data_IF_399657798681
#
_entry.id   IF_399657798681
#
_cell.length_a   1.000
_cell.length_b   1.000
_cell.length_c   1.000
_cell.angle_alpha   90.00
_cell.angle_beta   90.00
_cell.angle_gamma   90.00
#
_symmetry.space_group_name_H-M   'P 1'
#
loop_
_entity.id
_entity.type
_entity.pdbx_description
1 polymer ?
#
# COMPACT_ATOMS: atom_id res chain seq x y z
N UNK A 1 15.12 -18.93 -23.53
CA UNK A 1 14.48 -17.36 -24.35
C UNK A 1 15.66 -16.27 -24.28
N UNK A 2 16.03 -15.48 -25.49
CA UNK A 2 17.28 -14.90 -25.35
C UNK A 2 16.75 -13.35 -24.84
N UNK A 3 17.77 -13.06 -23.94
CA UNK A 3 17.38 -11.85 -22.90
C UNK A 3 16.92 -10.46 -23.82
N UNK A 4 17.01 -10.57 -24.82
CA UNK A 4 16.21 -9.24 -25.84
C UNK A 4 14.83 -9.74 -25.76
N UNK A 5 14.44 -10.99 -26.03
CA UNK A 5 13.41 -11.58 -26.51
C UNK A 5 12.62 -11.27 -25.20
N UNK A 6 13.14 -11.98 -23.92
CA UNK A 6 12.62 -11.29 -22.49
C UNK A 6 12.17 -9.92 -21.87
N UNK A 7 13.38 -9.28 -22.03
CA UNK A 7 13.28 -7.73 -21.73
C UNK A 7 12.07 -7.01 -22.54
N UNK A 8 11.58 -7.48 -23.77
CA UNK A 8 10.41 -7.22 -24.90
C UNK A 8 9.18 -7.33 -23.98
N UNK A 9 9.59 -8.91 -23.68
CA UNK A 9 8.20 -9.34 -22.95
C UNK A 9 7.59 -8.51 -21.48
N UNK A 10 8.76 -8.61 -20.39
CA UNK A 10 8.70 -7.86 -19.37
C UNK A 10 7.90 -6.50 -19.77
N UNK A 11 8.84 -5.63 -20.68
CA UNK A 11 8.07 -3.67 -21.11
C UNK A 11 6.33 -4.24 -21.24
N UNK A 12 6.04 -5.36 -22.69
CA UNK A 12 4.59 -5.57 -22.20
C UNK A 12 4.17 -5.96 -21.22
N UNK A 13 4.41 -6.72 -20.30
CA UNK A 13 3.36 -6.80 -19.02
C UNK A 13 3.73 -5.69 -18.25
N UNK A 14 4.98 -5.06 -17.97
CA UNK A 14 4.62 -3.25 -17.60
C UNK A 14 4.45 -2.31 -18.24
N UNK A 15 3.24 -2.20 -19.23
CA UNK A 15 2.49 -2.02 -20.14
C UNK A 15 1.36 -1.83 -19.81
N UNK A 16 0.71 -3.13 -19.51
CA UNK A 16 -0.05 -3.94 -18.89
C UNK A 16 -0.76 -3.66 -17.25
N UNK A 17 0.47 -3.76 -16.05
CA UNK A 17 0.06 -4.04 -15.39
C UNK A 17 0.81 -3.23 -14.65
N UNK A 18 1.33 -1.83 -15.03
CA UNK A 18 2.53 -0.94 -14.70
C UNK A 18 3.26 -1.21 -13.38
N UNK A 19 2.95 -2.21 -12.77
CA UNK A 19 4.58 -2.89 -11.75
C UNK A 19 4.49 -4.16 -12.22
N UNK A 20 6.11 -4.63 -11.72
CA UNK A 20 6.27 -5.66 -11.75
C UNK A 20 7.23 -6.34 -10.19
N UNK A 21 7.43 -7.51 -9.71
CA UNK A 21 7.94 -7.73 -8.43
C UNK A 21 8.85 -9.09 -9.87
N UNK A 22 10.05 -9.03 -9.26
CA UNK A 22 11.04 -10.17 -9.16
C UNK A 22 10.69 -11.17 -9.07
N UNK A 23 10.11 -11.80 -8.35
CA UNK A 23 9.50 -12.81 -7.85
C UNK A 23 8.70 -12.97 -8.85
N UNK A 24 7.49 -12.22 -9.50
CA UNK A 24 6.89 -12.74 -10.64
C UNK A 24 7.30 -13.46 -11.79
N UNK A 25 8.14 -11.97 -11.83
CA UNK A 25 8.85 -12.43 -13.21
C UNK A 25 10.08 -13.79 -13.65
N UNK A 26 10.41 -14.04 -12.32
CA UNK A 26 11.22 -15.05 -12.10
C UNK A 26 10.45 -16.99 -12.46
N UNK A 27 8.78 -16.45 -11.97
CA UNK A 27 8.15 -17.66 -11.80
C UNK A 27 7.53 -17.52 -13.76
N UNK A 28 7.46 -16.46 -14.08
CA UNK A 28 7.10 -16.35 -15.32
C UNK A 28 7.63 -16.49 -16.38
N UNK A 29 9.09 -16.52 -16.38
CA UNK A 29 10.15 -17.10 -17.60
C UNK A 29 11.10 -18.25 -16.77
N UNK A 30 10.88 -18.78 -15.65
CA UNK A 30 11.60 -19.71 -14.95
C UNK A 30 13.02 -19.33 -14.84
N UNK A 31 13.49 -18.75 -14.69
CA UNK A 31 15.08 -17.90 -14.33
C UNK A 31 15.19 -17.58 -13.08
N UNK A 32 17.00 -17.12 -12.92
CA UNK A 32 17.27 -16.38 -12.10
C UNK A 32 16.86 -15.17 -11.43
N UNK A 33 16.54 -15.08 -9.97
CA UNK A 33 16.82 -13.94 -10.07
C UNK A 33 18.01 -12.75 -10.34
N UNK A 34 19.17 -12.97 -10.47
CA UNK A 34 20.18 -12.40 -10.65
C UNK A 34 19.85 -12.28 -12.75
N UNK A 35 19.33 -13.00 -13.53
CA UNK A 35 18.76 -12.72 -14.58
C UNK A 35 17.94 -11.39 -14.37
N UNK A 36 16.59 -11.46 -14.07
CA UNK A 36 15.50 -10.59 -14.15
C UNK A 36 16.03 -9.33 -13.78
N UNK A 37 17.30 -9.19 -12.18
CA UNK A 37 17.81 -7.80 -11.91
C UNK A 37 18.69 -7.49 -13.16
N UNK A 38 19.40 -7.80 -13.61
CA UNK A 38 19.99 -7.62 -14.95
C UNK A 38 19.13 -7.37 -16.61
N UNK A 39 17.87 -7.97 -16.53
CA UNK A 39 16.67 -7.26 -17.50
C UNK A 39 16.33 -6.29 -16.65
N UNK A 40 16.04 -5.76 -15.58
CA UNK A 40 15.51 -4.86 -15.37
C UNK A 40 16.67 -3.58 -15.13
N UNK A 41 17.65 -3.85 -15.01
CA UNK A 41 19.11 -2.76 -14.68
C UNK A 41 19.47 -2.43 -16.20
N UNK A 42 18.98 -3.10 -17.58
CA UNK A 42 19.01 -2.48 -18.53
C UNK A 42 17.63 -1.98 -19.62
N UNK A 43 16.31 -1.90 -18.57
CA UNK A 43 15.37 -1.27 -18.86
C UNK A 43 15.43 -0.44 -18.23
N UNK A 44 16.11 -0.08 -16.90
CA UNK A 44 16.39 1.59 -16.03
C UNK A 44 17.55 2.04 -16.84
N UNK A 45 18.30 1.88 -17.52
CA UNK A 45 19.18 2.32 -18.22
C UNK A 45 18.81 2.79 -19.98
N UNK A 46 17.63 2.23 -20.43
CA UNK A 46 16.66 2.67 -21.35
C UNK A 46 15.77 3.77 -20.56
N UNK A 47 15.50 4.12 -19.39
CA UNK A 47 14.72 4.81 -19.02
C UNK A 47 13.26 4.60 -19.60
N UNK A 48 13.27 3.25 -19.63
CA UNK A 48 11.89 2.59 -19.36
C UNK A 48 11.58 2.33 -18.23
N UNK A 49 12.08 1.96 -16.98
CA UNK A 49 11.58 1.83 -15.62
C UNK A 49 12.24 1.97 -14.76
N UNK A 50 11.61 2.74 -13.58
CA UNK A 50 12.13 2.95 -12.43
C UNK A 50 12.21 1.50 -11.24
N UNK A 51 13.38 1.27 -11.26
CA UNK A 51 13.97 0.17 -10.13
C UNK A 51 13.27 0.55 -8.49
N UNK A 52 13.08 -0.21 -8.11
CA UNK A 52 12.77 -0.52 -6.45
C UNK A 52 13.32 -1.91 -6.08
N UNK A 53 13.17 -1.59 -4.35
CA UNK A 53 13.81 -3.19 -3.98
C UNK A 53 12.34 -4.14 -3.77
N UNK A 54 13.28 -5.65 -4.75
CA UNK A 54 12.19 -6.26 -5.17
C UNK A 54 11.41 -6.41 -6.46
N UNK A 55 11.41 -5.25 -7.45
CA UNK A 55 10.69 -4.90 -8.44
C UNK A 55 11.26 -3.52 -9.54
N UNK A 56 10.34 -3.35 -10.66
CA UNK A 56 10.21 -2.35 -11.37
C UNK A 56 9.07 -1.67 -11.32
N UNK A 57 8.66 -0.57 -12.00
CA UNK A 57 7.67 -0.15 -12.05
C UNK A 57 7.64 1.06 -13.43
N UNK A 58 6.56 1.64 -14.00
CA UNK A 58 6.19 2.83 -15.73
C UNK A 58 6.12 3.52 -14.16
N UNK A 59 6.75 4.67 -14.67
CA UNK A 59 6.43 6.12 -14.21
C UNK A 59 5.43 7.00 -15.04
N UNK A 60 4.24 7.39 -14.21
CA UNK A 60 3.25 7.94 -15.74
C UNK A 60 2.32 7.49 -15.57
N UNK A 61 0.89 8.37 -15.29
CA UNK A 61 -0.69 8.53 -15.57
C UNK A 61 -1.27 8.47 -13.93
N UNK A 62 -2.27 8.53 -14.28
CA UNK A 62 -3.08 8.52 -12.86
C UNK A 62 -3.91 7.37 -12.08
N UNK A 63 -3.82 6.03 -12.81
CA UNK A 63 -4.20 5.00 -12.62
C UNK A 63 -3.13 3.86 -12.52
N UNK A 64 -1.99 4.83 -12.29
CA UNK A 64 -0.84 3.84 -12.02
C UNK A 64 -0.97 3.18 -10.38
N UNK A 65 -1.00 1.93 -10.06
CA UNK A 65 -1.39 1.15 -8.95
C UNK A 65 -0.28 0.62 -8.87
N UNK A 66 1.03 0.68 -8.34
CA UNK A 66 2.39 0.36 -7.99
C UNK A 66 1.42 -0.95 -7.08
N UNK A 67 1.81 -1.87 -7.23
CA UNK A 67 1.97 -3.41 -6.00
C UNK A 67 2.03 -2.96 -4.69
N UNK A 68 1.29 -3.37 -4.16
CA UNK A 68 1.62 -2.99 -3.26
C UNK A 68 3.15 -3.02 -2.17
N UNK A 69 3.51 -4.56 -2.75
CA UNK A 69 4.78 -4.86 -2.16
C UNK A 69 5.99 -4.07 -2.15
N UNK A 70 5.72 -3.38 -3.64
CA UNK A 70 6.78 -2.66 -4.38
C UNK A 70 6.47 -1.21 -3.57
N UNK A 71 5.49 -0.53 -3.77
CA UNK A 71 5.06 0.71 -2.87
C UNK A 71 5.19 0.38 -1.02
N UNK A 72 5.37 -1.20 -0.46
CA UNK A 72 6.07 -0.69 1.03
C UNK A 72 7.85 -0.94 0.96
N UNK A 73 8.14 -1.42 -0.03
CA UNK A 73 9.82 -0.71 -0.02
C UNK A 73 10.46 0.68 -0.48
N UNK A 74 9.05 1.35 -1.83
CA UNK A 74 9.52 2.42 -2.12
C UNK A 74 9.37 3.57 -0.74
N UNK A 75 10.41 4.15 -0.75
CA UNK A 75 10.78 5.71 -0.11
C UNK A 75 10.17 5.01 1.77
N UNK A 76 10.97 3.68 2.20
CA UNK A 76 10.98 3.10 3.13
C UNK A 76 11.07 4.19 4.70
N UNK A 77 12.26 4.77 4.38
CA UNK A 77 12.62 5.82 5.24
C UNK A 77 11.76 6.83 5.63
N UNK A 78 11.38 7.33 4.65
CA UNK A 78 10.22 8.46 5.08
C UNK A 78 8.83 8.02 5.49
N UNK A 79 8.37 6.84 4.85
CA UNK A 79 6.96 6.21 6.02
C UNK A 79 7.67 6.02 7.27
N UNK A 80 8.88 5.46 7.82
CA UNK A 80 9.08 5.21 8.89
C UNK A 80 9.71 6.76 9.72
N UNK A 81 9.92 7.80 9.03
CA UNK A 81 9.50 8.87 9.71
C UNK A 81 8.57 9.65 10.29
N UNK A 82 7.48 9.14 9.03
CA UNK A 82 6.10 9.56 9.40
C UNK A 82 5.39 8.89 10.28
N UNK A 83 5.60 7.77 10.37
CA UNK A 83 5.41 6.96 11.69
C UNK A 83 5.61 6.70 12.78
N UNK A 84 6.67 7.43 12.90
CA UNK A 84 7.42 8.24 14.43
C UNK A 84 6.88 8.79 14.81
N UNK A 85 6.57 10.26 14.07
CA UNK A 85 5.59 11.19 14.25
C UNK A 85 3.98 11.14 14.38
N UNK A 86 3.22 10.06 13.84
CA UNK A 86 2.28 9.86 13.82
C UNK A 86 1.99 8.92 15.51
N UNK A 87 3.21 8.24 15.94
CA UNK A 87 3.09 7.87 16.81
C UNK A 87 3.51 8.63 18.49
N UNK A 88 3.77 9.87 18.09
CA UNK A 88 3.47 10.79 18.90
C UNK A 88 2.22 11.03 19.64
N UNK A 89 1.13 11.52 18.55
CA UNK A 89 0.25 12.16 18.95
C UNK A 89 -0.63 10.55 19.14
N UNK A 90 -0.55 9.36 19.30
CA UNK A 90 -1.07 8.55 19.85
C UNK A 90 -1.28 8.31 21.00
N UNK A 91 -1.79 7.63 21.98
CA UNK A 91 -2.12 7.48 23.51
C UNK A 91 -2.69 6.53 23.81
N UNK A 92 -2.65 5.44 25.02
CA UNK A 92 -3.19 4.53 25.08
C UNK A 92 -5.03 4.97 25.57
N UNK A 93 -5.28 3.76 25.09
CA UNK A 93 -6.63 4.10 24.87
C UNK A 93 -7.54 4.63 24.06
N UNK A 94 -6.61 5.13 22.98
CA UNK A 94 -7.35 5.86 21.68
C UNK A 94 -7.90 4.54 20.88
N UNK A 95 -9.24 5.09 20.25
CA UNK A 95 -10.13 4.41 19.06
C UNK A 95 -8.85 5.00 17.54
N UNK A 96 -8.77 4.45 16.77
CA UNK A 96 -7.83 4.92 15.74
C UNK A 96 -8.28 4.23 14.32
N UNK A 97 -8.80 4.52 13.56
CA UNK A 97 -8.86 4.19 12.20
C UNK A 97 -6.78 4.41 11.55
N UNK A 98 -6.41 3.00 10.84
CA UNK A 98 -5.30 3.08 9.96
C UNK A 98 -6.03 2.57 8.41
N UNK A 99 -5.94 3.30 7.38
CA UNK A 99 -6.12 2.81 6.14
C UNK A 99 -5.23 1.59 5.86
N UNK A 100 -5.71 1.58 4.38
CA UNK A 100 -4.55 0.03 3.85
C UNK A 100 -3.35 1.02 3.26
N UNK A 101 -3.04 1.65 3.36
CA UNK A 101 -1.73 2.30 2.84
C UNK A 101 -0.24 1.87 3.33
N UNK A 102 0.59 1.78 2.59
CA UNK A 102 2.08 1.21 2.85
C UNK A 102 2.19 2.33 4.29
N UNK A 103 2.06 3.34 4.21
CA UNK A 103 2.20 4.32 5.07
C UNK A 103 1.66 4.40 6.78
N UNK A 104 0.18 3.65 6.55
CA UNK A 104 -0.45 3.28 7.83
C UNK A 104 0.04 2.08 8.64
N UNK A 105 0.56 0.87 7.37
CA UNK A 105 1.15 0.19 7.86
C UNK A 105 2.67 0.29 8.49
N UNK A 106 3.37 1.08 8.63
CA UNK A 106 4.86 1.43 8.87
C UNK A 106 4.15 1.91 10.06
N UNK A 107 3.05 2.67 10.50
CA UNK A 107 2.64 3.58 11.75
C UNK A 107 2.09 1.99 12.64
N UNK A 108 1.47 0.99 12.68
CA UNK A 108 0.73 -0.38 12.75
C UNK A 108 1.96 -0.83 13.23
N UNK A 109 3.30 -0.91 12.69
CA UNK A 109 4.76 -1.42 13.21
C UNK A 109 5.10 -0.88 14.76
N UNK A 110 4.77 0.42 14.95
CA UNK A 110 5.35 1.45 15.69
C UNK A 110 4.34 0.56 17.28
N UNK A 111 3.20 0.43 17.14
CA UNK A 111 2.22 0.28 18.13
C UNK A 111 1.99 -0.74 19.07
N UNK A 112 2.82 -2.26 18.57
CA UNK A 112 3.28 -3.03 19.40
C UNK A 112 2.86 -3.39 20.96
N UNK A 113 3.38 -1.96 21.16
CA UNK A 113 3.39 -1.86 23.33
C UNK A 113 2.35 -1.03 23.40
N UNK A 114 1.05 -0.85 23.06
CA UNK A 114 0.36 0.21 22.96
C UNK A 114 -0.47 -0.28 23.40
N UNK A 115 -1.90 0.15 24.28
CA UNK A 115 -3.55 0.05 24.32
C UNK A 115 -4.17 0.60 23.61
N UNK A 116 -5.32 0.09 22.49
CA UNK A 116 -5.63 0.80 21.53
C UNK A 116 -6.82 -0.21 21.16
N UNK A 117 -7.62 0.50 20.43
CA UNK A 117 -9.03 0.03 19.18
C UNK A 117 -8.39 0.11 17.81
N UNK A 118 -8.39 -0.76 17.08
CA UNK A 118 -7.26 -0.60 16.16
C UNK A 118 -8.75 -0.92 14.82
N UNK A 119 -9.06 0.14 14.09
CA UNK A 119 -10.33 -0.26 13.26
C UNK A 119 -9.25 0.04 11.83
N UNK A 120 -9.71 -0.74 10.80
CA UNK A 120 -8.57 -0.98 9.46
C UNK A 120 -9.61 -1.62 8.79
N UNK A 121 -9.12 -1.58 7.47
CA UNK A 121 -9.85 -2.27 6.35
C UNK A 121 -8.59 -2.83 5.78
N UNK A 122 -7.52 -3.13 6.28
CA UNK A 122 -6.02 -3.65 5.92
C UNK A 122 -5.69 -4.82 6.34
N UNK A 123 -5.56 -6.21 5.68
CA UNK A 123 -5.23 -7.15 5.85
C UNK A 123 -3.56 -7.45 6.32
N UNK A 124 -3.21 -6.52 5.70
CA UNK A 124 -1.47 -6.40 6.36
C UNK A 124 -1.73 -5.79 7.91
N UNK A 125 -2.48 -4.80 7.80
CA UNK A 125 -2.24 -4.23 9.46
C UNK A 125 -2.86 -5.54 10.13
N UNK A 126 -3.91 -6.01 10.25
CA UNK A 126 -4.57 -7.08 10.87
C UNK A 126 -3.48 -8.33 10.57
N UNK A 127 -2.80 -8.38 10.11
CA UNK A 127 -1.01 -9.60 10.07
C UNK A 127 -0.16 -9.01 11.41
N UNK A 128 -0.33 -7.61 11.25
CA UNK A 128 1.03 -6.95 11.88
C UNK A 128 0.68 -6.53 13.27
N UNK A 129 -0.47 -6.76 13.85
CA UNK A 129 -0.72 -6.27 15.04
C UNK A 129 -1.64 -7.82 15.76
N UNK A 130 -2.38 -8.62 15.08
CA UNK A 130 -3.10 -9.61 15.59
C UNK A 130 -2.55 -10.42 16.73
N UNK A 131 -1.03 -10.21 17.38
CA UNK A 131 -0.04 -10.90 17.80
C UNK A 131 -0.02 -10.18 18.90
N UNK A 132 -0.63 -9.07 19.46
CA UNK A 132 -0.29 -8.26 20.51
C UNK A 132 -1.75 -8.19 21.26
N UNK A 133 -1.10 -8.47 22.33
CA UNK A 133 -2.87 -8.63 23.35
C UNK A 133 -3.63 -7.23 23.85
N UNK A 134 -2.45 -6.47 23.81
CA UNK A 134 -2.62 -5.09 24.03
C UNK A 134 -3.77 -3.99 23.02
N UNK A 135 -3.71 -4.99 21.73
CA UNK A 135 -4.63 -4.16 20.62
C UNK A 135 -6.02 -5.42 20.95
N UNK A 136 -7.21 -4.01 20.40
CA UNK A 136 -8.36 -4.70 20.05
C UNK A 136 -8.13 -3.88 18.40
N UNK A 137 -8.37 -5.35 17.42
CA UNK A 137 -8.64 -5.24 16.45
C UNK A 137 -9.97 -4.70 15.54
N UNK A 138 -10.44 -4.42 14.95
CA UNK A 138 -11.77 -4.58 14.78
C UNK A 138 -11.87 -3.89 13.07
N UNK A 139 -11.68 -5.52 11.99
CA UNK A 139 -11.35 -5.50 10.55
C UNK A 139 -12.66 -4.80 9.86
N UNK A 140 -12.93 -4.06 9.39
CA UNK A 140 -13.91 -3.64 8.39
C UNK A 140 -13.91 -4.56 6.96
N UNK A 141 -14.63 -5.70 6.83
CA UNK A 141 -15.04 -6.46 6.05
C UNK A 141 -15.70 -5.90 4.96
N UNK A 142 -16.16 -6.81 3.49
CA UNK A 142 -16.43 -6.45 2.77
C UNK A 142 -15.72 -7.22 1.57
N UNK A 143 -15.78 -6.45 0.09
CA UNK A 143 -15.48 -7.15 -1.37
C UNK A 143 -13.42 -6.71 -0.86
N UNK A 144 -13.00 -8.22 -1.16
CA UNK A 144 -11.50 -7.89 -0.73
C UNK A 144 -10.84 -7.56 -2.31
N UNK A 145 -9.94 -6.78 -2.49
CA UNK A 145 -9.23 -6.65 -3.55
C UNK A 145 -7.95 -6.87 -3.31
N UNK A 146 -7.85 -8.06 -4.00
CA UNK A 146 -6.14 -8.77 -3.94
C UNK A 146 -4.77 -7.73 -4.05
N UNK A 147 -4.57 -6.25 -5.02
CA UNK A 147 -4.13 -5.63 -5.55
C UNK A 147 -3.78 -4.45 -4.49
N UNK A 148 -4.49 -4.25 -3.44
CA UNK A 148 -4.64 -3.65 -2.18
C UNK A 148 -4.19 -4.46 -0.97
N UNK A 149 -4.78 -5.47 -0.73
CA UNK A 149 -4.69 -6.95 0.17
C UNK A 149 -5.81 -5.76 0.93
N UNK A 150 -7.34 -5.22 1.13
CA UNK A 150 -7.73 -4.64 1.97
C UNK A 150 -9.48 -4.57 1.03
N UNK A 151 -10.14 -4.31 2.15
CA UNK A 151 -11.84 -4.61 2.25
C UNK A 151 -12.20 -3.25 1.79
N UNK A 152 -13.49 -3.23 0.70
CA UNK A 152 -14.17 -2.19 -0.08
C UNK A 152 -15.39 -2.39 -0.01
N UNK A 153 -16.33 -1.52 -0.87
CA UNK A 153 -17.52 -1.46 -1.51
C UNK A 153 -18.71 -1.18 -0.05
N UNK A 154 -19.67 -1.21 -0.57
CA UNK A 154 -21.01 -0.54 0.33
C UNK A 154 -21.07 -1.02 1.60
N UNK A 155 -20.66 -2.69 2.22
CA UNK A 155 -20.98 -3.10 3.47
C UNK A 155 -19.26 -2.43 3.73
N UNK A 156 -18.69 -2.37 3.65
CA UNK A 156 -17.32 -1.73 3.97
C UNK A 156 -18.24 -0.37 4.61
N UNK A 157 -17.91 0.42 3.82
CA UNK A 157 -19.02 1.96 4.27
C UNK A 157 -20.03 1.74 5.05
N UNK A 158 -21.16 1.01 5.07
CA UNK A 158 -21.72 0.98 6.04
C UNK A 158 -21.30 0.60 7.60
N UNK A 159 -20.34 -0.12 7.26
CA UNK A 159 -19.58 -1.32 8.51
C UNK A 159 -18.53 0.57 9.28
N UNK A 160 -17.86 1.32 8.42
CA UNK A 160 -17.24 2.73 8.92
C UNK A 160 -17.87 3.46 9.65
N UNK A 161 -19.07 3.61 8.78
CA UNK A 161 -19.93 4.37 9.62
C UNK A 161 -21.04 4.44 10.52
N UNK A 162 -20.77 2.67 10.96
CA UNK A 162 -21.00 2.80 12.45
C UNK A 162 -19.83 2.71 13.97
N UNK A 163 -18.64 3.76 13.31
CA UNK A 163 -17.46 4.07 14.22
C UNK A 163 -17.39 5.24 14.36
N UNK A 164 -16.92 5.64 15.79
CA UNK A 164 -16.32 6.49 15.20
C UNK A 164 -14.98 6.48 16.12
N UNK A 165 -13.81 7.10 15.56
CA UNK A 165 -12.83 7.26 16.18
C UNK A 165 -12.03 8.21 16.62
N UNK A 166 -10.97 8.47 17.79
CA UNK A 166 -10.07 9.60 18.30
C UNK A 166 -9.32 10.35 16.89
N UNK A 167 -8.72 9.08 15.99
CA UNK A 167 -8.18 9.58 15.13
C UNK A 167 -7.81 8.64 14.14
N UNK A 168 -7.55 9.49 12.46
CA UNK A 168 -7.43 8.73 11.24
C UNK A 168 -6.22 8.60 10.53
N UNK A 169 -5.55 7.60 10.35
CA UNK A 169 -4.68 7.70 9.59
C UNK A 169 -4.45 7.09 8.39
N UNK A 170 -4.58 8.02 6.91
CA UNK A 170 -4.68 7.76 5.84
C UNK A 170 -3.71 8.49 5.19
N UNK A 171 -3.33 8.07 3.89
CA UNK A 171 -2.37 8.50 2.89
C UNK A 171 -3.12 8.93 1.42
N UNK A 172 -2.56 9.46 1.05
CA UNK A 172 -3.43 10.38 -0.34
C UNK A 172 -2.05 9.96 -1.44
N UNK A 173 -2.73 9.92 -2.65
CA UNK A 173 -1.46 10.01 -4.16
C UNK A 173 -1.47 11.28 -4.29
N UNK A 174 -1.62 12.29 -4.09
CA UNK A 174 -1.39 13.59 -4.42
C UNK A 174 -2.30 14.44 -3.24
N UNK A 175 -1.23 15.76 -2.73
CA UNK A 175 -1.94 16.88 -2.75
C UNK A 175 -1.89 18.59 -3.23
N UNK A 176 -2.73 19.11 -3.45
CA UNK A 176 -2.92 20.56 -4.12
C UNK A 176 -3.40 21.86 -3.29
N UNK A 177 -3.00 22.59 -3.57
CA UNK A 177 -3.59 23.77 -2.69
C UNK A 177 -5.05 23.96 -3.07
N UNK A 178 -5.00 23.89 -4.53
CA UNK A 178 -6.94 24.35 -5.15
C UNK A 178 -7.89 22.71 -4.72
N UNK A 179 -7.34 21.46 -5.30
CA UNK A 179 -8.61 20.29 -5.21
C UNK A 179 -8.29 19.15 -3.65
N UNK A 180 -7.19 20.43 -2.95
CA UNK A 180 -6.91 19.42 -1.54
C UNK A 180 -6.30 17.80 -1.85
N UNK A 181 -6.63 17.27 -1.29
CA UNK A 181 -6.34 15.90 -0.86
C UNK A 181 -6.96 14.87 -1.93
N UNK A 182 -6.42 14.19 -2.68
CA UNK A 182 -6.48 13.08 -3.94
C UNK A 182 -5.96 11.91 -3.92
N UNK A 183 -6.93 11.25 -4.81
CA UNK A 183 -6.70 9.68 -4.81
C UNK A 183 -7.07 9.64 -6.16
N UNK A 184 -6.55 8.31 -6.55
CA UNK A 184 -6.43 7.50 -8.50
C UNK A 184 -7.61 6.35 -8.03
N UNK A 185 -8.06 5.95 -6.83
CA UNK A 185 -9.37 5.10 -6.51
C UNK A 185 -10.26 5.48 -5.62
N UNK A 186 -11.32 5.46 -6.66
CA UNK A 186 -12.34 5.74 -5.79
C UNK A 186 -12.84 4.77 -4.82
N UNK A 187 -12.74 3.64 -4.69
CA UNK A 187 -13.10 2.53 -3.26
C UNK A 187 -12.47 2.83 -2.48
N UNK A 188 -10.77 3.62 -2.46
CA UNK A 188 -10.25 3.90 -1.34
C UNK A 188 -10.49 5.60 -1.04
N UNK A 189 -10.72 6.56 -1.78
CA UNK A 189 -11.46 7.42 -1.59
C UNK A 189 -12.54 7.47 -0.53
N UNK A 190 -13.32 6.77 -1.38
CA UNK A 190 -14.69 6.77 -0.43
C UNK A 190 -14.71 6.04 0.91
N UNK A 191 -14.05 5.56 1.67
CA UNK A 191 -13.70 4.94 2.57
C UNK A 191 -13.06 5.93 3.42
N UNK A 192 -12.14 6.70 2.76
CA UNK A 192 -11.28 7.87 3.92
C UNK A 192 -12.26 9.11 3.96
N UNK A 193 -13.01 8.85 2.74
CA UNK A 193 -14.27 10.17 2.86
C UNK A 193 -15.41 9.85 3.95
N UNK A 194 -15.51 9.30 4.10
CA UNK A 194 -16.44 8.05 5.45
C UNK A 194 -16.22 8.87 6.41
N UNK A 195 -14.81 8.23 6.69
CA UNK A 195 -13.87 8.77 7.67
C UNK A 195 -13.70 9.80 7.97
N UNK A 196 -13.32 11.08 7.50
CA UNK A 196 -13.49 12.30 7.32
C UNK A 196 -14.22 13.22 7.80
N UNK A 197 -15.54 12.88 7.24
CA UNK A 197 -16.81 13.10 7.54
C UNK A 197 -18.21 13.03 8.88
N UNK A 198 -16.89 12.21 9.77
CA UNK A 198 -17.08 11.95 11.19
C UNK A 198 -16.58 12.50 12.03
#
# INVERSE_FOLDING_TARGET
>A
MLPMQRREKIKAILREQKSVTVLELMEYFNVTNETIRRDLLALEEEGFVSRVHGGAYIEGGTTNEINISLRRTTHSAQKQQIAAVCERIIQNGDSIFLDSSTTANYIAEKLTNYRLTVLTNSIQIINTLASFSGISLIMVGGNFDKKSQSFYGTRALEFVRSYHVDKAFFSCRSINYKSGVMDSNEKTSDIRRMIIDQ
#
